data_IF_389866930625
#
_entry.id   IF_389866930625
#
_cell.length_a   1.000
_cell.length_b   1.000
_cell.length_c   1.000
_cell.angle_alpha   90.00
_cell.angle_beta   90.00
_cell.angle_gamma   90.00
#
_symmetry.space_group_name_H-M   'P 1'
#
loop_
_entity.id
_entity.type
_entity.pdbx_description
1 polymer ?
#
# COMPACT_ATOMS: atom_id res chain seq x y z
N UNK A 1 17.96 -3.23 2.69
CA UNK A 1 16.75 -4.13 1.96
C UNK A 1 17.13 -3.94 0.47
N UNK A 2 17.06 -3.40 -0.25
CA UNK A 2 16.69 -3.84 -1.50
C UNK A 2 18.11 -4.08 -2.54
N UNK A 3 19.31 -4.76 -1.87
CA UNK A 3 19.93 -5.47 -2.44
C UNK A 3 20.11 -6.70 -1.89
N UNK A 4 18.26 -7.12 -1.72
CA UNK A 4 18.12 -8.52 -1.07
C UNK A 4 18.13 -9.10 -2.82
N UNK A 5 19.23 -10.14 -3.22
CA UNK A 5 18.60 -11.02 -4.41
C UNK A 5 17.35 -11.23 -5.03
N UNK A 6 17.09 -12.48 -3.12
CA UNK A 6 15.41 -12.90 -3.12
C UNK A 6 14.66 -12.26 -3.62
N UNK A 7 14.68 -10.85 -3.06
CA UNK A 7 13.56 -10.05 -3.03
C UNK A 7 13.27 -9.74 -4.59
N UNK A 8 15.08 -9.23 -5.57
CA UNK A 8 14.78 -8.90 -6.57
C UNK A 8 14.58 -10.17 -7.82
N UNK A 9 14.57 -11.56 -7.15
CA UNK A 9 14.30 -12.30 -7.92
C UNK A 9 12.59 -12.74 -8.03
N UNK A 10 12.15 -12.31 -6.83
CA UNK A 10 10.70 -12.51 -6.47
C UNK A 10 10.03 -11.74 -7.33
N UNK A 11 10.44 -10.24 -7.89
CA UNK A 11 9.89 -9.08 -8.48
C UNK A 11 10.29 -9.39 -9.56
N UNK A 12 11.20 -10.14 -10.01
CA UNK A 12 11.00 -10.54 -11.91
C UNK A 12 10.43 -11.46 -11.90
N UNK A 13 10.30 -12.54 -11.30
CA UNK A 13 8.89 -13.92 -11.30
C UNK A 13 7.97 -13.29 -11.44
N UNK A 14 7.33 -12.58 -10.57
CA UNK A 14 6.12 -12.28 -10.49
C UNK A 14 5.49 -11.14 -11.58
N UNK A 15 6.78 -9.95 -11.60
CA UNK A 15 6.09 -9.37 -13.15
C UNK A 15 5.77 -10.26 -14.19
N UNK A 16 6.99 -11.32 -14.27
CA UNK A 16 7.21 -12.03 -15.48
C UNK A 16 5.53 -12.90 -15.46
N UNK A 17 5.04 -13.26 -14.42
CA UNK A 17 3.98 -14.19 -14.76
C UNK A 17 2.33 -13.11 -14.53
N UNK A 18 2.44 -12.07 -14.15
CA UNK A 18 1.50 -11.24 -13.76
C UNK A 18 1.23 -10.28 -14.82
N UNK A 19 2.09 -10.10 -16.16
CA UNK A 19 2.99 -8.61 -16.96
C UNK A 19 1.86 -7.80 -17.28
N UNK A 20 0.90 -8.52 -17.52
CA UNK A 20 -0.75 -7.83 -17.87
C UNK A 20 -1.44 -7.09 -16.80
N UNK A 21 -0.73 -7.35 -15.52
CA UNK A 21 -1.71 -6.75 -14.24
C UNK A 21 -1.08 -5.90 -13.04
N UNK A 22 0.37 -5.99 -13.83
CA UNK A 22 1.07 -4.81 -13.47
C UNK A 22 0.88 -3.68 -14.38
N UNK A 23 1.37 -2.57 -13.19
CA UNK A 23 1.07 -1.36 -13.35
C UNK A 23 2.73 -0.86 -13.43
N UNK A 24 3.29 -0.01 -14.01
CA UNK A 24 5.02 0.49 -14.33
C UNK A 24 4.51 1.77 -14.46
N UNK A 25 4.59 2.97 -14.66
CA UNK A 25 5.09 4.02 -14.69
C UNK A 25 6.16 5.11 -14.17
N UNK A 26 6.83 6.00 -14.97
CA UNK A 26 8.01 6.37 -14.67
C UNK A 26 8.08 7.80 -15.18
N UNK A 27 9.24 8.85 -14.38
CA UNK A 27 8.95 10.30 -15.19
C UNK A 27 10.71 9.67 -15.41
N UNK A 28 11.37 10.41 -16.45
CA UNK A 28 12.44 10.84 -17.15
C UNK A 28 12.65 12.09 -17.15
N UNK A 29 13.74 12.37 -16.74
CA UNK A 29 14.10 14.18 -16.43
C UNK A 29 15.74 13.64 -16.81
N UNK A 30 16.33 14.34 -17.88
CA UNK A 30 17.72 14.38 -18.52
C UNK A 30 18.03 13.18 -18.59
N UNK A 31 17.30 12.05 -19.27
CA UNK A 31 17.88 10.53 -19.16
C UNK A 31 18.15 10.22 -18.03
N UNK A 32 17.62 10.83 -16.73
CA UNK A 32 17.78 10.22 -15.31
C UNK A 32 16.31 10.02 -14.79
N UNK A 33 15.89 8.59 -14.23
CA UNK A 33 14.92 8.35 -13.94
C UNK A 33 14.53 9.28 -12.11
N UNK A 34 13.58 10.02 -12.31
CA UNK A 34 13.68 11.02 -11.31
C UNK A 34 11.98 10.32 -10.91
N UNK A 35 11.06 9.58 -11.22
CA UNK A 35 10.19 8.69 -10.51
C UNK A 35 9.43 7.66 -11.02
N UNK A 36 9.06 6.50 -10.01
CA UNK A 36 8.41 5.40 -10.63
C UNK A 36 7.76 5.15 -9.14
N UNK A 37 6.43 4.39 -10.33
CA UNK A 37 5.45 3.45 -9.61
C UNK A 37 6.17 2.42 -10.14
N UNK A 38 5.35 1.74 -9.07
CA UNK A 38 5.18 0.01 -9.41
C UNK A 38 4.12 -0.06 -8.59
N UNK A 39 2.94 -1.00 -9.43
CA UNK A 39 1.27 -0.95 -8.82
C UNK A 39 1.09 -2.29 -9.89
N UNK A 40 -0.45 -2.88 -9.38
CA UNK A 40 -1.27 -3.03 -9.85
C UNK A 40 -2.06 -2.78 -10.94
N UNK A 41 -2.98 -4.13 -11.50
CA UNK A 41 -4.36 -3.49 -11.97
C UNK A 41 -4.95 -4.67 -12.60
N UNK A 42 -6.74 -4.39 -12.78
CA UNK A 42 -7.31 -5.41 -13.07
C UNK A 42 -8.31 -4.13 -13.80
N UNK A 43 -9.42 -5.36 -14.47
CA UNK A 43 -10.36 -4.48 -15.16
C UNK A 43 -11.34 -3.62 -14.75
N UNK A 44 -10.98 -3.51 -13.32
CA UNK A 44 -12.06 -2.50 -12.27
C UNK A 44 -11.03 -1.77 -11.59
N UNK A 45 -10.07 -1.30 -11.22
CA UNK A 45 -8.87 -0.81 -10.36
C UNK A 45 -7.90 -0.65 -10.51
N UNK A 46 -7.07 0.34 -10.28
CA UNK A 46 -5.55 0.46 -10.15
C UNK A 46 -5.28 0.77 -8.74
N UNK A 47 -4.08 -0.21 -8.04
CA UNK A 47 -3.32 -0.64 -6.93
C UNK A 47 -2.25 0.63 -7.22
N UNK A 48 -2.29 1.49 -6.29
CA UNK A 48 -1.00 2.71 -6.38
C UNK A 48 0.29 2.05 -4.93
N UNK A 49 0.74 0.61 -5.41
CA UNK A 49 1.70 0.02 -4.58
C UNK A 49 2.72 1.03 -3.80
N UNK A 50 3.42 1.07 -4.98
CA UNK A 50 5.25 1.30 -4.78
C UNK A 50 5.35 2.69 -5.53
N UNK A 51 4.96 3.91 -4.70
CA UNK A 51 5.51 4.98 -5.38
C UNK A 51 7.54 5.41 -4.92
N UNK A 52 8.27 5.95 -5.85
CA UNK A 52 9.69 6.35 -5.12
C UNK A 52 9.67 7.19 -6.20
N UNK A 53 10.39 8.04 -5.44
CA UNK A 53 11.10 9.13 -6.14
C UNK A 53 12.92 9.33 -5.80
N UNK A 54 13.08 10.03 -6.74
CA UNK A 54 14.97 10.65 -6.15
C UNK A 54 14.76 11.96 -5.28
N UNK A 55 15.51 11.94 -4.06
CA UNK A 55 15.43 13.26 -3.81
C UNK A 55 16.07 13.93 -4.51
N UNK A 56 16.78 14.03 -5.05
CA UNK A 56 16.90 15.23 -6.03
C UNK A 56 15.96 15.96 -6.66
N UNK A 57 14.98 15.49 -6.85
CA UNK A 57 13.41 16.27 -7.08
C UNK A 57 12.79 16.34 -6.16
N UNK A 58 12.51 16.57 -5.06
CA UNK A 58 11.75 16.32 -3.69
C UNK A 58 10.91 17.99 -3.43
N UNK A 59 11.71 18.40 -3.90
CA UNK A 59 11.06 19.90 -4.21
C UNK A 59 10.46 20.42 -5.64
N UNK A 60 10.34 19.19 -6.56
CA UNK A 60 9.60 19.83 -7.67
C UNK A 60 8.57 19.03 -7.90
N UNK A 61 7.93 17.94 -7.10
CA UNK A 61 6.76 17.38 -7.04
C UNK A 61 6.83 16.28 -8.24
N UNK A 62 7.33 15.76 -8.63
CA UNK A 62 7.90 15.05 -9.61
C UNK A 62 7.14 13.82 -9.08
N UNK A 63 6.98 13.20 -7.66
CA UNK A 63 6.03 12.21 -7.71
C UNK A 63 4.31 12.30 -7.49
N UNK A 64 4.37 13.75 -7.14
CA UNK A 64 2.83 14.38 -7.73
C UNK A 64 2.62 13.94 -8.87
N UNK A 65 3.23 14.94 -9.66
CA UNK A 65 3.29 14.80 -11.36
C UNK A 65 3.03 13.23 -11.94
N UNK A 66 3.80 12.27 -11.28
CA UNK A 66 3.54 11.03 -11.68
C UNK A 66 2.42 10.47 -11.88
N UNK A 67 2.01 10.99 -10.00
CA UNK A 67 0.49 10.12 -9.46
C UNK A 67 -0.26 10.76 -10.60
N UNK A 68 -0.70 12.21 -11.13
CA UNK A 68 -1.91 12.81 -11.51
C UNK A 68 -1.93 12.19 -13.31
N UNK A 69 -0.43 11.88 -13.57
CA UNK A 69 -0.76 11.14 -14.88
C UNK A 69 -1.06 9.91 -15.14
N UNK A 70 -1.01 9.01 -14.19
CA UNK A 70 -1.33 7.61 -13.66
C UNK A 70 -3.08 7.67 -13.73
N UNK A 71 -3.55 8.95 -13.03
CA UNK A 71 -4.91 9.08 -12.40
C UNK A 71 -5.78 9.44 -13.72
N UNK A 72 -5.28 9.96 -14.69
CA UNK A 72 -5.66 10.89 -15.80
C UNK A 72 -5.91 9.92 -16.72
N UNK A 73 -4.15 8.84 -16.36
CA UNK A 73 -4.71 7.87 -17.76
C UNK A 73 -5.94 6.90 -18.03
N UNK A 74 -6.19 6.50 -16.26
CA UNK A 74 -7.43 5.94 -15.81
C UNK A 74 -8.45 6.83 -15.38
N UNK A 75 -8.96 7.85 -15.64
CA UNK A 75 -9.65 8.16 -15.64
C UNK A 75 -11.08 7.56 -15.44
N UNK A 76 -10.99 7.37 -17.10
CA UNK A 76 -12.37 6.56 -17.87
C UNK A 76 -11.93 4.99 -17.92
N UNK A 77 -11.08 4.58 -17.26
CA UNK A 77 -10.99 3.02 -17.57
C UNK A 77 -10.97 2.35 -16.44
N UNK A 78 -10.99 2.65 -15.44
CA UNK A 78 -11.41 1.48 -14.65
C UNK A 78 -12.55 2.37 -13.50
N UNK A 79 -13.08 1.87 -12.62
CA UNK A 79 -14.56 1.85 -11.66
C UNK A 79 -13.54 2.58 -10.31
N UNK A 80 -11.98 2.37 -10.35
CA UNK A 80 -11.85 3.13 -8.77
C UNK A 80 -10.00 2.82 -9.01
N UNK A 81 -9.46 4.18 -8.33
CA UNK A 81 -8.19 4.66 -8.04
C UNK A 81 -7.88 3.86 -6.52
N UNK A 82 -7.33 2.91 -5.68
CA UNK A 82 -7.23 2.58 -4.89
C UNK A 82 -5.33 3.29 -4.18
N UNK A 83 -5.71 4.03 -3.48
CA UNK A 83 -3.95 4.28 -2.69
C UNK A 83 -3.39 3.27 -1.15
N UNK A 84 -4.38 2.37 -1.42
CA UNK A 84 -3.90 1.73 -0.75
C UNK A 84 -4.15 2.02 0.81
N UNK A 85 -3.17 0.45 1.65
CA UNK A 85 -2.93 1.11 3.18
C UNK A 85 -2.50 2.50 3.45
N UNK A 86 -2.45 3.37 4.52
CA UNK A 86 -1.73 4.02 5.14
C UNK A 86 -2.43 5.75 4.67
N UNK A 87 -2.03 6.38 5.95
CA UNK A 87 -2.58 7.38 6.23
C UNK A 87 -1.33 9.08 5.55
N UNK A 88 -1.11 8.77 4.64
CA UNK A 88 -0.38 9.69 3.72
C UNK A 88 -1.30 10.96 3.67
N UNK A 89 -0.77 11.86 4.08
CA UNK A 89 -1.32 13.62 3.67
C UNK A 89 -2.22 13.80 2.62
N UNK A 90 -0.60 13.39 1.31
CA UNK A 90 -0.67 13.63 -0.16
C UNK A 90 -2.16 13.08 -0.54
N UNK A 91 -2.20 12.13 -0.11
CA UNK A 91 -3.42 11.32 -0.63
C UNK A 91 -4.77 11.48 -0.56
N UNK A 92 -5.16 12.60 0.22
CA UNK A 92 -6.04 13.09 0.80
C UNK A 92 -6.08 15.04 0.04
N UNK A 93 -5.24 14.72 -0.70
CA UNK A 93 -5.48 15.87 -2.07
C UNK A 93 -6.27 15.58 -3.08
N UNK A 94 -6.39 14.19 -3.18
CA UNK A 94 -7.04 13.12 -4.31
C UNK A 94 -8.51 13.14 -3.93
N UNK A 95 -8.28 12.48 -2.91
CA UNK A 95 -9.95 12.01 -2.18
C UNK A 95 -10.15 12.14 -1.08
N UNK A 96 -11.54 12.18 -0.49
CA UNK A 96 -11.80 12.26 1.30
C UNK A 96 -12.15 10.80 1.28
N UNK A 97 -12.18 10.18 0.68
CA UNK A 97 -12.95 8.82 1.02
C UNK A 97 -12.04 7.88 1.37
N UNK A 98 -12.89 7.05 2.45
CA UNK A 98 -11.60 6.18 3.14
C UNK A 98 -12.41 4.30 3.01
N UNK A 99 -11.77 3.82 3.03
CA UNK A 99 -12.33 1.87 3.17
C UNK A 99 -11.52 1.27 4.06
N UNK A 100 -12.32 1.01 5.14
CA UNK A 100 -11.86 0.21 6.15
C UNK A 100 -11.81 -1.13 5.93
N UNK A 101 -10.74 -1.90 6.17
CA UNK A 101 -10.94 -3.13 6.50
C UNK A 101 -11.15 -3.72 7.64
N UNK A 102 -12.42 -4.73 8.18
CA UNK A 102 -12.69 -5.24 9.37
C UNK A 102 -12.16 -6.40 9.31
N UNK A 103 -12.09 -7.04 10.76
CA UNK A 103 -11.70 -8.13 11.43
C UNK A 103 -12.15 -8.86 11.82
N UNK A 104 -13.82 -10.05 11.90
CA UNK A 104 -14.20 -10.48 12.35
C UNK A 104 -13.69 -11.96 13.09
N UNK A 105 -13.90 -11.88 14.24
CA UNK A 105 -13.42 -12.69 15.32
C UNK A 105 -14.52 -13.36 15.96
N UNK A 106 -15.05 -15.20 15.33
CA UNK A 106 -16.40 -15.63 15.97
C UNK A 106 -15.60 -16.73 16.93
N UNK A 107 -16.31 -17.01 17.45
CA UNK A 107 -16.14 -17.57 18.79
C UNK A 107 -17.08 -18.43 19.80
N UNK A 108 -16.83 -20.23 20.02
CA UNK A 108 -18.00 -20.59 20.67
C UNK A 108 -18.46 -20.07 21.67
N UNK A 109 -19.88 -20.48 21.64
CA UNK A 109 -20.81 -19.31 23.04
C UNK A 109 -20.10 -20.73 24.51
N UNK A 110 -18.97 -20.30 24.83
CA UNK A 110 -18.48 -21.60 25.91
C UNK A 110 -17.15 -20.44 26.36
N UNK A 111 -16.65 -21.11 28.03
CA UNK A 111 -15.91 -20.76 28.62
C UNK A 111 -14.26 -19.94 28.20
N UNK A 112 -14.23 -21.20 27.29
CA UNK A 112 -12.67 -20.85 26.11
C UNK A 112 -12.81 -19.87 25.65
N UNK A 113 -14.29 -19.67 24.91
CA UNK A 113 -14.61 -18.72 23.82
C UNK A 113 -14.46 -17.51 24.53
N UNK A 114 -15.46 -17.30 25.81
CA UNK A 114 -15.42 -16.41 26.01
C UNK A 114 -13.54 -15.32 26.55
N UNK A 115 -12.95 -16.29 26.91
CA UNK A 115 -11.23 -16.46 27.42
C UNK A 115 -10.56 -15.52 26.18
N UNK A 116 -10.65 -16.60 25.10
CA UNK A 116 -10.41 -16.06 23.88
C UNK A 116 -10.98 -14.72 23.41
N UNK A 117 -12.02 -14.41 23.32
CA UNK A 117 -12.40 -12.86 23.48
C UNK A 117 -11.65 -11.71 23.94
N UNK A 118 -12.00 -12.21 25.30
CA UNK A 118 -11.20 -11.12 26.38
C UNK A 118 -9.79 -10.85 26.12
N UNK A 119 -9.00 -11.97 25.90
CA UNK A 119 -7.58 -11.71 25.47
C UNK A 119 -7.27 -11.07 24.22
N UNK A 120 -8.13 -11.13 22.94
CA UNK A 120 -8.18 -10.21 21.82
C UNK A 120 -8.31 -8.92 22.33
N UNK A 121 -9.67 -8.98 23.20
CA UNK A 121 -10.04 -7.12 23.30
C UNK A 121 -8.52 -6.53 24.35
N UNK A 122 -8.04 -7.37 25.10
CA UNK A 122 -6.97 -6.70 26.12
C UNK A 122 -5.84 -6.77 25.21
N UNK A 123 -5.71 -7.66 23.65
CA UNK A 123 -4.25 -7.40 23.23
C UNK A 123 -4.52 -5.84 22.08
N UNK A 124 -5.95 -5.70 21.80
CA UNK A 124 -6.36 -4.34 21.26
C UNK A 124 -6.28 -3.02 22.07
N UNK A 125 -6.65 -2.95 23.38
CA UNK A 125 -6.73 -2.24 24.22
C UNK A 125 -5.07 -2.11 24.45
N UNK A 126 -3.98 -2.51 24.50
CA UNK A 126 -2.46 -2.80 24.79
C UNK A 126 -2.07 -2.26 23.57
N UNK A 127 -2.30 -2.44 22.70
CA UNK A 127 -1.83 -2.21 21.08
C UNK A 127 -1.70 -0.30 20.68
N UNK A 128 -3.00 0.25 21.43
CA UNK A 128 -2.93 1.51 21.71
C UNK A 128 -1.78 2.07 22.21
N UNK A 129 -1.62 1.40 23.23
CA UNK A 129 0.08 2.12 23.72
C UNK A 129 1.18 2.03 22.86
N UNK A 130 2.12 3.19 22.10
CA UNK A 130 3.04 3.03 21.46
C UNK A 130 4.59 2.13 21.99
N UNK A 131 4.13 2.02 23.17
CA UNK A 131 5.76 0.77 24.08
C UNK A 131 4.80 -0.29 23.62
N UNK A 132 3.53 -0.86 24.27
CA UNK A 132 3.13 -1.95 24.13
C UNK A 132 3.16 -3.01 22.80
N UNK A 133 2.96 -2.14 22.08
CA UNK A 133 2.67 -2.50 20.44
C UNK A 133 4.02 -2.87 20.47
N UNK A 134 5.32 -2.56 20.41
CA UNK A 134 6.32 -2.86 20.52
C UNK A 134 6.82 -3.98 20.65
N UNK A 135 6.20 -4.54 22.27
CA UNK A 135 6.46 -5.56 22.86
C UNK A 135 5.68 -7.06 22.18
N UNK A 136 4.38 -6.54 21.96
CA UNK A 136 3.48 -7.70 21.41
C UNK A 136 3.31 -7.86 20.16
N UNK A 137 4.20 -7.10 19.00
CA UNK A 137 4.39 -7.60 17.63
C UNK A 137 6.04 -8.18 17.73
N UNK A 138 6.59 -8.35 18.84
CA UNK A 138 7.76 -9.20 19.23
C UNK A 138 8.13 -10.49 19.17
N UNK A 139 6.51 -10.96 19.80
CA UNK A 139 6.23 -12.33 20.04
C UNK A 139 5.22 -12.76 18.73
#
# INVERSE_FOLDING_TARGET
MFNNRRYISFYEEFIRENYNNVELSYIEINKEIAAVHFGFKDNYKIYYYIPVYDEKYINTGVGAILLYNIIEFYFDKVLEFDFLRGNEQYKFNWTDEIKMNYEVNIFKNNYLGKIKYLIIIIKHLLKKSRKLRRILNKI
#
